data_IF_690800944171
#
_entry.id   IF_690800944171
#
_cell.length_a   1.000
_cell.length_b   1.000
_cell.length_c   1.000
_cell.angle_alpha   90.00
_cell.angle_beta   90.00
_cell.angle_gamma   90.00
#
_symmetry.space_group_name_H-M   'P 1'
#
loop_
_entity.id
_entity.type
_entity.pdbx_description
1 polymer ?
#
# COMPACT_ATOMS: atom_id res chain seq x y z
N UNK A 1 -13.44 7.44 19.04
CA UNK A 1 -14.70 6.98 17.82
C UNK A 1 -14.14 6.89 16.46
N UNK A 2 -14.50 6.33 15.47
CA UNK A 2 -13.74 6.55 14.34
C UNK A 2 -13.94 8.32 14.28
N UNK A 3 -12.83 8.68 13.40
CA UNK A 3 -12.62 10.12 12.88
C UNK A 3 -13.10 10.06 11.73
N UNK A 4 -13.56 11.30 11.04
CA UNK A 4 -13.79 11.85 9.67
C UNK A 4 -13.40 12.87 9.23
N UNK A 5 -12.88 13.28 8.07
CA UNK A 5 -12.15 14.72 7.85
C UNK A 5 -12.90 14.95 6.24
N UNK A 6 -13.04 16.07 6.47
CA UNK A 6 -14.00 16.68 5.41
C UNK A 6 -12.92 17.70 4.51
N UNK A 7 -12.46 17.94 3.60
CA UNK A 7 -11.42 18.44 2.79
C UNK A 7 -12.26 19.17 1.80
N UNK A 8 -12.31 20.65 1.64
CA UNK A 8 -13.53 21.50 0.35
C UNK A 8 -12.62 22.99 0.37
N UNK A 9 -11.96 22.52 -0.49
CA UNK A 9 -11.46 24.03 -1.09
C UNK A 9 -10.42 24.63 -0.02
N UNK A 10 -10.95 25.82 0.21
CA UNK A 10 -9.63 26.52 2.16
C UNK A 10 -9.82 25.60 3.02
N UNK A 11 -10.79 25.13 3.00
CA UNK A 11 -10.86 24.60 4.50
C UNK A 11 -10.90 22.82 5.23
N UNK A 12 -10.76 22.59 5.99
CA UNK A 12 -10.17 21.31 6.26
C UNK A 12 -10.98 20.67 7.66
N UNK A 13 -12.17 19.75 7.68
CA UNK A 13 -13.13 19.77 9.11
C UNK A 13 -12.80 18.83 9.26
N UNK A 14 -12.89 18.33 10.83
CA UNK A 14 -12.59 17.30 11.14
C UNK A 14 -13.96 17.09 12.35
N UNK A 15 -14.31 15.47 11.88
CA UNK A 15 -15.73 15.44 13.27
C UNK A 15 -15.14 14.59 13.67
N UNK A 16 -15.53 14.18 15.29
CA UNK A 16 -15.31 12.51 15.66
C UNK A 16 -16.42 12.91 17.07
N UNK A 17 -17.58 11.72 16.65
CA UNK A 17 -18.07 11.89 18.20
C UNK A 17 -17.64 11.98 19.45
N UNK A 18 -16.45 11.42 19.88
CA UNK A 18 -16.16 11.77 21.64
C UNK A 18 -15.48 12.90 21.39
N UNK A 19 -15.02 13.58 20.59
CA UNK A 19 -14.29 14.74 20.85
C UNK A 19 -14.67 16.15 19.53
N UNK A 20 -14.23 17.39 20.21
CA UNK A 20 -14.84 18.75 19.57
C UNK A 20 -14.66 18.35 18.62
N UNK A 21 -15.37 19.15 17.45
CA UNK A 21 -15.09 19.81 15.85
C UNK A 21 -13.86 20.20 15.97
N UNK A 22 -13.30 19.69 14.52
CA UNK A 22 -12.17 21.14 14.04
C UNK A 22 -12.34 21.56 12.97
N UNK A 23 -12.13 22.74 12.72
CA UNK A 23 -12.21 23.40 11.60
C UNK A 23 -11.35 24.56 11.41
N UNK A 24 -10.39 24.40 10.12
CA UNK A 24 -9.24 25.20 10.01
C UNK A 24 -8.98 25.74 8.75
N UNK A 25 -8.87 26.93 8.35
CA UNK A 25 -8.54 27.89 6.68
C UNK A 25 -6.90 27.50 6.55
N UNK A 26 -7.22 26.07 5.73
CA UNK A 26 -5.43 25.99 5.25
C UNK A 26 -4.76 27.03 4.23
N UNK A 27 -5.98 28.25 4.18
CA UNK A 27 -4.99 29.07 3.34
C UNK A 27 -3.94 30.03 3.85
N UNK A 28 -4.96 30.30 5.11
CA UNK A 28 -4.65 31.64 6.11
C UNK A 28 -3.76 30.53 7.15
N UNK A 29 -3.87 29.46 7.72
CA UNK A 29 -3.29 28.50 8.71
C UNK A 29 -3.00 27.70 8.33
N UNK A 30 -2.02 27.41 7.57
CA UNK A 30 -1.25 25.92 6.63
C UNK A 30 -0.97 24.94 7.81
N UNK A 31 -0.86 25.53 9.32
CA UNK A 31 -0.12 24.78 10.50
C UNK A 31 -1.21 24.09 11.09
N UNK A 32 -2.42 24.64 10.86
CA UNK A 32 -3.49 24.24 11.47
C UNK A 32 -3.60 24.41 13.55
N UNK A 33 -2.72 25.28 13.48
CA UNK A 33 -2.90 26.33 15.18
C UNK A 33 -4.18 26.97 15.30
N UNK A 34 -5.07 26.90 14.60
CA UNK A 34 -6.17 28.10 15.43
C UNK A 34 -7.56 27.15 15.02
N UNK A 35 -8.02 26.75 15.98
CA UNK A 35 -9.33 25.89 15.65
C UNK A 35 -10.59 27.02 15.32
N UNK A 36 -10.91 26.92 14.36
CA UNK A 36 -12.10 28.32 13.77
C UNK A 36 -13.81 27.76 14.40
N UNK A 37 -13.72 26.08 14.74
CA UNK A 37 -15.42 26.09 14.98
C UNK A 37 -16.11 26.67 15.83
N UNK A 38 -14.99 27.55 16.78
CA UNK A 38 -16.01 27.76 17.99
C UNK A 38 -16.26 30.18 17.11
N UNK A 39 -15.84 30.19 16.20
CA UNK A 39 -15.69 31.41 15.55
C UNK A 39 -16.85 31.57 15.05
N UNK A 40 -17.67 32.90 15.46
CA UNK A 40 -18.94 33.23 14.42
C UNK A 40 -18.74 33.49 13.59
N UNK A 41 -17.75 34.16 12.67
CA UNK A 41 -18.03 34.00 11.01
C UNK A 41 -18.02 33.04 10.58
N UNK A 42 -17.68 31.83 11.24
CA UNK A 42 -17.56 30.40 10.37
C UNK A 42 -18.97 28.87 10.60
N UNK A 43 -19.60 29.88 11.38
CA UNK A 43 -20.79 28.70 11.99
C UNK A 43 -21.05 28.60 10.72
N UNK A 44 -21.86 28.87 9.72
CA UNK A 44 -22.50 28.86 8.65
C UNK A 44 -21.80 27.80 7.79
N UNK A 45 -20.39 27.89 7.64
CA UNK A 45 -19.22 26.92 7.24
C UNK A 45 -19.37 25.30 7.99
N UNK A 46 -19.22 25.57 9.41
CA UNK A 46 -19.29 24.44 10.52
C UNK A 46 -20.72 23.83 10.17
N UNK A 47 -21.85 24.61 10.01
CA UNK A 47 -23.23 23.69 10.33
C UNK A 47 -23.16 22.91 8.71
N UNK A 48 -22.97 23.50 7.94
CA UNK A 48 -22.64 23.03 6.13
C UNK A 48 -21.84 21.84 6.12
N UNK A 49 -20.77 21.86 6.99
CA UNK A 49 -19.93 20.83 7.25
C UNK A 49 -20.40 19.33 8.26
N UNK A 50 -21.17 19.86 8.93
CA UNK A 50 -21.98 18.94 9.90
C UNK A 50 -23.04 18.23 8.84
N UNK A 51 -24.02 18.70 8.44
CA UNK A 51 -24.66 18.35 7.22
C UNK A 51 -24.36 17.21 6.51
N UNK A 52 -22.83 17.49 5.72
CA UNK A 52 -22.46 16.80 4.66
C UNK A 52 -21.42 15.72 5.02
N UNK A 53 -21.27 15.77 6.42
CA UNK A 53 -20.75 14.32 7.42
C UNK A 53 -22.26 13.89 7.52
N UNK A 54 -23.24 13.86 8.04
CA UNK A 54 -24.60 13.73 8.15
C UNK A 54 -24.91 12.68 7.42
N UNK A 55 -24.78 13.35 5.93
CA UNK A 55 -25.56 12.57 4.72
C UNK A 55 -24.23 11.84 3.91
N UNK A 56 -22.93 11.69 4.12
CA UNK A 56 -22.19 11.24 3.58
C UNK A 56 -22.10 9.72 4.83
N UNK A 57 -22.25 9.49 6.32
CA UNK A 57 -21.61 8.84 6.76
C UNK A 57 -22.69 8.22 8.02
N UNK A 58 -23.14 7.13 8.07
CA UNK A 58 -23.95 6.64 9.36
C UNK A 58 -22.41 6.72 10.13
N UNK A 59 -22.53 7.44 11.19
CA UNK A 59 -21.24 7.03 12.35
C UNK A 59 -21.55 6.19 13.01
N UNK A 60 -22.79 6.28 13.67
CA UNK A 60 -23.16 4.95 14.64
C UNK A 60 -23.04 3.42 14.10
N UNK A 61 -23.61 3.65 12.85
CA UNK A 61 -22.89 2.31 12.08
C UNK A 61 -21.72 1.99 11.47
N UNK A 62 -21.51 2.96 11.14
CA UNK A 62 -19.38 2.88 11.42
C UNK A 62 -18.98 2.21 12.50
N UNK A 63 -19.33 2.98 13.63
CA UNK A 63 -18.38 2.61 15.16
C UNK A 63 -18.90 1.00 15.35
N UNK A 64 -19.94 0.72 15.31
CA UNK A 64 -20.55 -0.62 15.04
C UNK A 64 -19.97 -1.56 14.07
N UNK A 65 -19.54 -1.33 13.00
CA UNK A 65 -18.79 -2.38 12.20
C UNK A 65 -17.44 -2.41 12.45
N UNK A 66 -16.69 -1.08 13.12
CA UNK A 66 -15.35 -1.11 12.84
C UNK A 66 -15.25 -2.34 14.48
N UNK A 67 -16.04 -1.97 14.98
CA UNK A 67 -15.69 -2.90 16.89
C UNK A 67 -16.37 -4.31 16.31
N UNK A 68 -17.10 -4.51 15.50
CA UNK A 68 -17.29 -5.77 15.24
C UNK A 68 -16.75 -6.79 14.82
N UNK A 69 -15.73 -5.63 13.41
CA UNK A 69 -14.28 -6.10 12.89
C UNK A 69 -13.05 -6.66 14.02
N UNK A 70 -12.64 -5.34 14.80
CA UNK A 70 -11.63 -5.86 15.97
C UNK A 70 -12.12 -6.79 16.76
N UNK A 71 -13.20 -7.39 16.86
CA UNK A 71 -13.84 -8.69 17.71
C UNK A 71 -13.50 -9.53 17.02
N UNK A 72 -14.04 -9.55 15.56
CA UNK A 72 -13.57 -10.91 14.80
C UNK A 72 -12.00 -10.99 14.75
N UNK A 73 -11.35 -10.03 14.60
CA UNK A 73 -9.97 -10.31 14.33
C UNK A 73 -8.90 -10.51 15.72
N UNK A 74 -9.59 -10.09 16.58
CA UNK A 74 -9.00 -10.74 17.90
C UNK A 74 -9.41 -11.93 18.34
N UNK A 75 -10.41 -12.91 17.86
CA UNK A 75 -10.66 -14.28 17.90
C UNK A 75 -10.06 -14.70 17.01
N UNK A 76 -9.65 -14.74 15.89
CA UNK A 76 -9.02 -15.24 14.52
C UNK A 76 -7.48 -15.10 15.01
N UNK A 77 -7.20 -13.71 15.45
CA UNK A 77 -5.53 -13.94 15.91
C UNK A 77 -5.30 -14.84 17.30
N UNK A 78 -5.77 -14.67 18.41
CA UNK A 78 -6.22 -15.34 19.75
C UNK A 78 -5.63 -16.97 19.07
N UNK A 79 -6.66 -17.38 18.18
CA UNK A 79 -6.89 -18.32 17.72
C UNK A 79 -5.61 -19.30 16.99
N UNK A 80 -4.78 -18.32 16.25
CA UNK A 80 -3.73 -18.49 15.38
C UNK A 80 -2.56 -18.25 15.65
N UNK A 81 -2.37 -17.61 16.90
CA UNK A 81 -1.17 -17.91 18.00
C UNK A 81 -1.42 -19.08 19.18
N UNK A 82 -2.07 -20.11 19.01
CA UNK A 82 -1.69 -21.40 19.35
C UNK A 82 -1.62 -22.24 18.69
N UNK A 83 -0.69 -23.13 19.47
CA UNK A 83 0.25 -24.26 18.69
C UNK A 83 1.45 -23.61 17.81
N UNK A 84 1.85 -23.78 16.32
CA UNK A 84 2.72 -23.23 15.04
C UNK A 84 1.98 -22.19 14.23
N UNK A 85 2.56 -21.16 14.66
CA UNK A 85 2.16 -20.02 13.85
C UNK A 85 2.39 -19.82 12.24
N UNK A 86 0.99 -19.85 11.65
CA UNK A 86 1.30 -19.86 10.04
C UNK A 86 1.54 -18.17 9.76
N UNK A 87 2.71 -17.66 9.42
CA UNK A 87 3.18 -15.88 8.85
C UNK A 87 2.22 -15.68 7.22
N UNK A 88 2.23 -14.70 7.54
CA UNK A 88 1.23 -14.17 5.57
C UNK A 88 2.61 -13.21 5.56
N UNK A 89 3.65 -13.22 5.75
CA UNK A 89 5.39 -12.66 5.23
C UNK A 89 5.25 -13.09 3.71
N UNK A 90 5.37 -11.86 2.48
CA UNK A 90 5.80 -12.62 1.56
C UNK A 90 7.18 -12.95 1.52
N UNK A 91 7.02 -14.39 0.78
CA UNK A 91 8.18 -14.79 0.67
C UNK A 91 8.57 -14.29 -1.04
N UNK A 92 9.45 -13.53 -1.64
CA UNK A 92 9.81 -13.84 -2.85
C UNK A 92 10.22 -14.88 -3.30
N UNK A 93 9.97 -15.45 -4.47
CA UNK A 93 10.39 -16.74 -4.90
C UNK A 93 11.21 -16.22 -5.70
N UNK A 94 12.62 -16.19 -5.29
CA UNK A 94 13.88 -16.45 -6.42
C UNK A 94 14.37 -18.10 -6.91
N UNK A 95 14.47 -18.29 -7.86
CA UNK A 95 14.28 -20.00 -8.00
C UNK A 95 16.07 -19.74 -8.39
N UNK A 96 16.92 -19.77 -7.65
CA UNK A 96 18.42 -20.01 -7.91
C UNK A 96 18.59 -21.10 -8.74
N UNK A 97 18.21 -21.55 -9.08
CA UNK A 97 18.53 -22.68 -10.41
C UNK A 97 18.34 -21.80 -11.68
N UNK A 98 18.07 -20.80 -11.72
CA UNK A 98 17.82 -20.07 -13.09
C UNK A 98 18.63 -18.48 -12.95
N UNK A 99 19.23 -18.58 -11.68
CA UNK A 99 19.72 -16.68 -11.76
C UNK A 99 21.08 -17.23 -12.23
N UNK A 100 21.65 -16.08 -12.63
CA UNK A 100 23.16 -15.93 -13.08
C UNK A 100 23.58 -16.97 -14.11
N UNK A 101 25.06 -17.29 -13.87
CA UNK A 101 25.59 -18.31 -15.21
C UNK A 101 25.32 -19.80 -14.58
N UNK A 102 24.61 -20.63 -15.76
CA UNK A 102 24.02 -21.85 -15.15
C UNK A 102 24.71 -22.90 -16.25
N UNK A 103 25.26 -24.07 -16.11
CA UNK A 103 25.58 -24.95 -17.17
C UNK A 103 24.58 -25.20 -18.07
N UNK A 104 23.67 -25.08 -17.97
CA UNK A 104 22.60 -25.68 -19.11
C UNK A 104 22.36 -24.06 -19.82
N UNK A 105 22.91 -22.91 -19.59
CA UNK A 105 22.86 -21.49 -20.06
C UNK A 105 23.77 -21.46 -21.27
N UNK A 106 23.32 -20.79 -22.20
CA UNK A 106 24.81 -20.18 -22.95
C UNK A 106 25.31 -18.93 -22.66
N UNK A 107 26.39 -19.05 -22.29
CA UNK A 107 27.04 -17.91 -21.52
C UNK A 107 26.75 -16.50 -22.04
N UNK A 108 26.98 -16.40 -23.58
CA UNK A 108 27.22 -15.01 -24.23
C UNK A 108 26.03 -14.71 -24.63
N UNK A 109 24.74 -15.35 -24.49
CA UNK A 109 23.39 -14.85 -24.22
C UNK A 109 23.09 -14.30 -23.53
N UNK A 110 23.15 -15.16 -22.11
CA UNK A 110 23.16 -14.51 -20.52
C UNK A 110 23.66 -13.14 -20.63
N UNK A 111 24.90 -13.26 -20.80
CA UNK A 111 25.46 -11.77 -20.45
C UNK A 111 25.00 -11.04 -21.81
N UNK A 112 24.66 -10.95 -23.12
CA UNK A 112 23.69 -9.98 -23.68
C UNK A 112 22.76 -9.60 -23.22
N UNK A 113 21.59 -10.65 -23.10
CA UNK A 113 20.24 -10.26 -22.38
C UNK A 113 20.32 -9.25 -20.83
N UNK A 114 21.03 -9.66 -19.70
CA UNK A 114 21.26 -8.91 -18.68
C UNK A 114 22.02 -7.83 -18.65
N UNK A 115 22.75 -7.07 -19.87
CA UNK A 115 23.67 -6.05 -20.10
C UNK A 115 22.65 -5.08 -20.37
N UNK A 116 22.87 -4.37 -20.16
CA UNK A 116 22.25 -2.67 -20.26
C UNK A 116 23.16 -1.68 -20.22
N UNK A 117 23.15 -0.89 -21.57
CA UNK A 117 22.68 -1.37 -22.79
C UNK A 117 23.43 -2.90 -23.27
N UNK A 118 22.66 -3.28 -23.89
CA UNK A 118 23.09 -4.55 -24.82
C UNK A 118 24.38 -4.41 -25.61
N UNK A 119 25.23 -5.26 -25.26
CA UNK A 119 26.29 -5.51 -26.67
C UNK A 119 26.06 -6.57 -26.84
N UNK A 120 26.66 -6.56 -28.30
CA UNK A 120 26.79 -7.87 -29.12
C UNK A 120 27.93 -8.85 -28.53
N UNK A 121 27.48 -10.01 -28.69
CA UNK A 121 28.60 -11.10 -28.15
C UNK A 121 30.00 -11.34 -29.66
N UNK A 122 31.05 -11.59 -28.91
CA UNK A 122 32.19 -11.79 -29.72
C UNK A 122 32.04 -13.09 -30.20
N UNK A 123 32.79 -13.13 -32.05
CA UNK A 123 32.65 -14.15 -32.90
C UNK A 123 33.22 -15.60 -31.86
N UNK A 124 33.32 -16.48 -31.87
CA UNK A 124 34.38 -17.52 -31.11
C UNK A 124 35.16 -18.01 -31.78
N UNK A 125 36.58 -17.57 -31.15
CA UNK A 125 37.80 -17.92 -32.07
C UNK A 125 38.35 -19.31 -32.38
N UNK A 126 37.11 -20.54 -31.60
CA UNK A 126 37.74 -21.67 -31.52
C UNK A 126 36.41 -22.60 -31.98
N UNK A 127 36.03 -23.64 -32.64
CA UNK A 127 35.07 -24.34 -32.43
C UNK A 127 35.37 -25.56 -31.62
N UNK A 128 34.12 -25.48 -30.72
CA UNK A 128 33.81 -26.21 -29.38
C UNK A 128 32.54 -27.24 -29.50
N UNK A 129 33.04 -28.36 -29.69
CA UNK A 129 32.31 -29.30 -29.44
C UNK A 129 31.26 -29.32 -28.67
N UNK A 130 29.85 -28.59 -29.17
CA UNK A 130 28.70 -28.33 -27.64
C UNK A 130 28.07 -29.87 -27.09
N UNK A 131 28.34 -29.92 -25.93
CA UNK A 131 28.09 -31.32 -25.49
C UNK A 131 26.36 -31.11 -24.95
N UNK A 132 25.16 -32.05 -25.85
CA UNK A 132 24.55 -31.47 -26.10
C UNK A 132 23.38 -31.99 -24.55
N UNK A 133 23.24 -30.54 -23.07
CA UNK A 133 23.10 -31.09 -22.41
C UNK A 133 21.91 -29.91 -22.19
N UNK A 134 21.57 -29.47 -23.22
CA UNK A 134 20.40 -28.33 -23.57
C UNK A 134 19.15 -29.11 -23.31
N UNK A 135 18.03 -28.98 -22.43
CA UNK A 135 16.72 -29.39 -23.02
C UNK A 135 16.79 -28.77 -24.45
N UNK A 136 15.75 -29.20 -25.60
CA UNK A 136 14.92 -28.72 -26.31
C UNK A 136 14.09 -27.53 -25.82
N UNK A 137 14.11 -26.52 -26.56
CA UNK A 137 13.49 -24.91 -26.15
C UNK A 137 12.16 -25.17 -27.05
N UNK A 138 10.88 -25.17 -25.99
CA UNK A 138 9.43 -25.01 -25.99
C UNK A 138 9.35 -23.88 -26.96
N UNK A 139 8.53 -23.68 -28.08
CA UNK A 139 8.20 -22.84 -29.13
C UNK A 139 7.35 -22.12 -28.25
#
# INVERSE_FOLDING_TARGET
APSLMIRQGRHKFIHCPTDPDQLYDLENDPNELTNLVAAPAQQDVVVAFRAAVATRWDVPALRRQVVASQRRRHLVANALLQGKPTYWDYQPKRDASQEYVRNHMEFWELYRRTRLPQVEPPQPQRAVTRHANLPPQAK
#
